data_IF_171443828672
#
_entry.id   IF_171443828672
#
_cell.length_a   1.000
_cell.length_b   1.000
_cell.length_c   1.000
_cell.angle_alpha   90.00
_cell.angle_beta   90.00
_cell.angle_gamma   90.00
#
_symmetry.space_group_name_H-M   'P 1'
#
loop_
_entity.id
_entity.type
_entity.pdbx_description
1 polymer ?
#
# COMPACT_ATOMS: atom_id res chain seq x y z
N UNK A 1 0.50 7.26 27.01
CA UNK A 1 1.60 8.14 27.04
C UNK A 1 3.00 7.24 28.11
N UNK A 2 2.74 7.18 29.49
CA UNK A 2 3.83 6.50 29.88
C UNK A 2 4.26 5.19 29.84
N UNK A 3 4.01 4.07 29.11
CA UNK A 3 4.53 3.33 28.24
C UNK A 3 5.32 3.31 27.33
N UNK A 4 4.83 4.86 26.38
CA UNK A 4 5.78 5.46 24.98
C UNK A 4 6.48 5.93 24.94
N UNK A 5 6.73 6.60 26.85
CA UNK A 5 7.76 7.62 27.34
C UNK A 5 8.93 6.79 27.24
N UNK A 6 8.67 5.36 28.27
CA UNK A 6 9.01 4.50 28.40
C UNK A 6 10.07 3.62 27.24
N UNK A 7 9.46 3.34 26.35
CA UNK A 7 9.98 2.27 25.27
C UNK A 7 10.96 3.30 24.84
N UNK A 8 10.63 4.74 24.56
CA UNK A 8 11.64 5.81 23.86
C UNK A 8 12.77 6.05 24.35
N UNK A 9 12.80 5.50 25.64
CA UNK A 9 13.59 6.60 27.22
C UNK A 9 13.80 7.61 26.60
N UNK A 10 12.28 8.31 27.06
CA UNK A 10 12.53 10.02 27.65
C UNK A 10 11.50 10.26 28.31
N UNK A 11 11.73 11.65 29.00
CA UNK A 11 10.55 11.47 30.37
C UNK A 11 9.28 11.81 29.96
N UNK A 12 8.08 11.72 30.85
CA UNK A 12 7.01 11.72 30.35
C UNK A 12 7.05 13.23 30.04
N UNK A 13 7.09 14.31 30.78
CA UNK A 13 7.07 15.57 30.39
C UNK A 13 7.23 16.61 29.28
N UNK A 14 8.88 15.09 28.67
CA UNK A 14 9.16 15.70 27.58
C UNK A 14 8.27 15.27 26.30
N UNK A 15 7.90 13.98 26.42
CA UNK A 15 6.63 13.35 25.91
C UNK A 15 5.37 14.19 25.27
N UNK A 16 4.88 14.81 26.83
CA UNK A 16 3.61 15.95 26.88
C UNK A 16 4.43 17.54 26.20
N UNK A 17 5.24 17.68 26.00
CA UNK A 17 5.70 18.96 25.61
C UNK A 17 5.61 18.92 23.87
N UNK A 18 5.60 17.27 23.68
CA UNK A 18 5.29 17.74 21.83
C UNK A 18 3.87 17.23 21.66
N UNK A 19 3.58 15.88 22.58
CA UNK A 19 2.04 15.59 22.32
C UNK A 19 1.23 15.59 23.26
N UNK A 20 0.01 15.94 23.35
CA UNK A 20 -0.80 16.47 24.36
C UNK A 20 -1.41 15.13 24.97
N UNK A 21 -1.79 14.07 23.88
CA UNK A 21 -2.27 13.27 24.48
C UNK A 21 -1.61 11.61 23.53
N UNK A 22 -2.49 10.80 23.11
CA UNK A 22 -1.97 9.11 22.72
C UNK A 22 -2.35 9.80 21.44
N UNK A 23 -3.74 10.03 20.91
CA UNK A 23 -3.99 10.72 19.71
C UNK A 23 -3.13 11.46 18.79
N UNK A 24 -2.41 12.78 19.09
CA UNK A 24 -1.57 13.29 18.72
C UNK A 24 -0.09 12.53 18.46
N UNK A 25 -0.10 11.79 19.27
CA UNK A 25 1.72 10.37 18.86
C UNK A 25 1.14 9.42 17.60
N UNK A 26 -0.27 9.09 17.72
CA UNK A 26 -0.70 7.91 16.78
C UNK A 26 -1.02 9.26 15.39
N UNK A 27 -1.38 10.24 14.92
CA UNK A 27 -1.83 11.46 14.10
C UNK A 27 -0.31 11.36 13.45
N UNK A 28 0.54 11.96 14.45
CA UNK A 28 1.87 12.19 14.04
C UNK A 28 2.86 11.09 13.21
N UNK A 29 2.78 9.69 14.21
CA UNK A 29 3.07 8.70 13.16
C UNK A 29 2.35 8.34 11.62
N UNK A 30 1.02 8.19 11.85
CA UNK A 30 -0.01 8.27 10.30
C UNK A 30 0.78 9.06 9.74
N UNK A 31 0.87 10.56 9.81
CA UNK A 31 1.71 11.69 8.86
C UNK A 31 3.07 11.00 8.18
N UNK A 32 3.80 10.74 9.44
CA UNK A 32 4.98 10.02 8.69
C UNK A 32 4.87 8.66 7.97
N UNK A 33 4.17 8.42 8.16
CA UNK A 33 3.50 6.64 7.12
C UNK A 33 3.11 7.60 5.40
N UNK A 34 2.08 8.52 5.55
CA UNK A 34 1.45 9.24 4.53
C UNK A 34 2.50 10.12 3.88
N UNK A 35 3.82 10.24 4.45
CA UNK A 35 4.87 11.19 3.63
C UNK A 35 5.35 10.10 2.75
N UNK A 36 5.61 8.95 3.55
CA UNK A 36 7.02 8.05 2.76
C UNK A 36 6.07 7.06 2.22
N UNK A 37 4.95 6.85 1.99
CA UNK A 37 4.11 6.20 0.95
C UNK A 37 3.69 6.66 -0.20
N UNK A 38 3.60 8.85 -0.05
CA UNK A 38 3.30 9.12 -0.94
C UNK A 38 4.88 9.03 -2.07
N UNK A 39 5.51 9.87 -0.81
CA UNK A 39 6.82 9.58 -2.10
C UNK A 39 7.52 8.64 -2.87
N UNK A 40 6.86 6.83 -2.39
CA UNK A 40 7.17 5.88 -2.90
C UNK A 40 5.84 5.70 -4.36
N UNK A 41 4.84 6.65 -3.92
CA UNK A 41 3.72 6.23 -5.30
C UNK A 41 4.05 7.37 -5.99
N UNK A 42 4.88 8.67 -5.57
CA UNK A 42 5.54 9.76 -6.75
C UNK A 42 6.36 9.32 -7.44
N UNK A 43 7.50 8.46 -6.67
CA UNK A 43 7.93 7.42 -7.68
C UNK A 43 7.46 6.67 -9.04
N UNK A 44 6.69 5.91 -8.52
CA UNK A 44 5.82 5.28 -9.15
C UNK A 44 5.10 5.95 -10.59
N UNK A 45 4.58 7.29 -10.06
CA UNK A 45 3.84 8.37 -11.20
C UNK A 45 4.83 8.58 -12.11
N UNK A 46 6.37 9.17 -11.63
CA UNK A 46 7.13 9.57 -12.98
C UNK A 46 7.49 8.44 -13.09
N UNK A 47 7.51 6.83 -13.25
CA UNK A 47 8.00 5.86 -14.43
C UNK A 47 7.06 6.37 -15.71
N UNK A 48 8.60 5.91 -16.97
CA UNK A 48 8.04 6.19 -17.59
C UNK A 48 6.95 5.26 -18.34
N UNK A 49 6.22 5.82 -19.19
CA UNK A 49 5.46 5.17 -19.83
C UNK A 49 5.71 3.55 -21.21
N UNK A 50 6.84 3.74 -21.16
CA UNK A 50 7.52 2.42 -22.18
C UNK A 50 7.72 1.85 -21.20
N UNK A 51 8.66 1.83 -19.91
CA UNK A 51 8.84 0.66 -18.81
C UNK A 51 7.54 -0.36 -18.45
N UNK A 52 6.78 0.36 -18.73
CA UNK A 52 4.95 -0.15 -18.18
C UNK A 52 4.66 -1.16 -18.88
N UNK A 53 4.63 -0.99 -20.77
CA UNK A 53 4.31 -1.63 -21.30
C UNK A 53 5.49 -2.82 -22.23
N UNK A 54 6.49 -2.48 -21.92
CA UNK A 54 7.96 -3.28 -22.10
C UNK A 54 8.17 -4.02 -21.10
N UNK A 55 7.48 -4.50 -20.08
CA UNK A 55 7.86 -5.36 -18.74
C UNK A 55 7.16 -6.67 -18.77
N UNK A 56 7.06 -7.54 -18.39
CA UNK A 56 6.30 -8.32 -17.84
C UNK A 56 5.13 -8.53 -16.82
N UNK A 57 4.54 -8.85 -17.10
CA UNK A 57 3.15 -8.66 -15.79
C UNK A 57 3.58 -9.20 -14.70
N UNK A 58 4.64 -9.44 -14.48
CA UNK A 58 5.56 -9.87 -13.41
C UNK A 58 6.54 -8.95 -12.99
N UNK A 59 6.87 -8.25 -13.63
CA UNK A 59 8.06 -6.90 -13.55
C UNK A 59 6.87 -5.90 -13.18
N UNK A 60 5.90 -5.95 -13.72
CA UNK A 60 5.19 -4.97 -13.49
C UNK A 60 4.31 -4.65 -12.02
N UNK A 61 4.27 -5.80 -11.46
CA UNK A 61 3.46 -5.53 -10.07
C UNK A 61 4.45 -5.96 -9.39
N UNK A 62 5.69 -6.30 -9.46
CA UNK A 62 6.97 -6.19 -8.82
C UNK A 62 7.30 -4.75 -8.63
N UNK A 63 7.29 -4.02 -9.62
CA UNK A 63 7.52 -2.49 -9.57
C UNK A 63 6.77 -1.91 -8.84
N UNK A 64 5.88 -2.31 -9.12
CA UNK A 64 4.90 -1.11 -8.91
C UNK A 64 3.68 -1.64 -7.27
N UNK A 65 3.99 -2.90 -6.67
CA UNK A 65 3.73 -3.30 -5.69
C UNK A 65 4.54 -3.24 -4.87
N UNK A 66 5.87 -4.09 -4.98
CA UNK A 66 6.64 -4.34 -4.25
C UNK A 66 7.05 -3.25 -3.04
N UNK A 67 7.54 -1.89 -3.46
CA UNK A 67 7.81 -0.86 -2.72
C UNK A 67 6.82 -0.63 -1.52
N UNK A 68 5.55 -0.75 -1.71
CA UNK A 68 4.19 -0.72 -0.67
C UNK A 68 4.61 -2.04 0.14
N UNK A 69 4.98 -3.05 -0.05
CA UNK A 69 4.75 -4.30 0.57
C UNK A 69 5.89 -4.18 0.98
N UNK A 70 7.38 -3.93 1.12
CA UNK A 70 7.91 -4.13 1.73
C UNK A 70 8.54 -2.87 2.88
N UNK A 71 7.62 -1.74 2.78
CA UNK A 71 7.61 -0.86 3.05
C UNK A 71 6.41 -1.36 5.03
N UNK A 72 5.78 -1.90 3.97
CA UNK A 72 4.49 -2.87 5.19
C UNK A 72 5.11 -3.98 6.21
N UNK A 73 6.11 -4.24 4.98
CA UNK A 73 6.64 -5.62 6.22
C UNK A 73 7.49 -4.86 7.28
N UNK A 74 8.04 -3.54 6.65
CA UNK A 74 9.31 -3.26 7.60
C UNK A 74 8.42 -2.34 8.93
N UNK A 75 7.46 -2.26 8.44
CA UNK A 75 6.42 -1.61 9.81
C UNK A 75 4.85 -1.99 9.67
N UNK A 76 5.00 -2.74 10.78
CA UNK A 76 3.95 -3.73 11.32
C UNK A 76 2.98 -2.69 11.93
N UNK A 77 3.41 -1.24 12.72
CA UNK A 77 2.16 -0.43 13.00
C UNK A 77 1.37 0.52 11.91
N UNK A 78 2.23 0.45 10.79
CA UNK A 78 0.84 0.60 9.40
C UNK A 78 0.36 -0.42 9.10
N UNK A 79 0.25 -1.51 9.06
CA UNK A 79 -0.43 -2.41 8.64
C UNK A 79 -1.80 -2.64 10.02
N UNK A 80 -1.50 -2.57 11.15
CA UNK A 80 -2.47 -2.24 12.15
C UNK A 80 -3.29 -0.76 12.00
N UNK A 81 -2.53 0.28 11.54
CA UNK A 81 -3.45 1.67 11.14
C UNK A 81 -4.45 2.03 9.91
N UNK A 82 -4.23 0.89 9.03
CA UNK A 82 -4.98 0.59 7.69
C UNK A 82 -5.87 -0.20 8.40
N UNK A 83 -5.95 -1.14 9.31
CA UNK A 83 -6.69 -2.07 9.69
C UNK A 83 -8.40 -1.60 9.99
N UNK A 84 -9.57 -1.77 9.01
CA UNK A 84 -10.49 -1.38 9.81
C UNK A 84 -11.00 -1.32 11.21
N UNK A 85 -10.55 -2.21 11.68
CA UNK A 85 -10.86 -2.57 12.93
C UNK A 85 -10.14 -1.55 14.48
N UNK A 86 -9.35 -0.82 13.88
CA UNK A 86 -8.09 -0.22 14.64
C UNK A 86 -8.84 1.34 14.45
N UNK A 87 -10.10 1.47 15.52
CA UNK A 87 -11.02 2.25 15.51
C UNK A 87 -10.29 3.87 16.04
N UNK A 88 -9.16 3.72 17.04
CA UNK A 88 -8.86 5.02 17.15
C UNK A 88 -7.58 5.51 16.78
N UNK A 89 -6.52 4.72 15.86
CA UNK A 89 -5.60 4.92 15.32
C UNK A 89 -5.81 4.73 13.98
N UNK A 90 -7.05 4.88 13.01
CA UNK A 90 -6.85 4.40 11.80
C UNK A 90 -6.68 5.52 10.90
N UNK A 91 -5.39 5.35 9.71
CA UNK A 91 -4.83 5.90 9.00
C UNK A 91 -6.23 7.05 8.23
N UNK A 92 -5.77 8.27 8.35
CA UNK A 92 -6.97 8.99 7.66
C UNK A 92 -5.99 9.54 6.28
N UNK A 93 -5.86 9.12 5.11
CA UNK A 93 -4.90 9.37 4.33
C UNK A 93 -5.56 9.71 2.70
N UNK A 94 -7.29 10.73 2.79
CA UNK A 94 -7.71 10.34 1.36
C UNK A 94 -6.59 10.54 0.14
N UNK A 95 -6.10 11.64 -0.02
CA UNK A 95 -5.02 12.03 -0.68
C UNK A 95 -3.94 11.09 -1.21
N UNK A 96 -3.43 10.35 -0.33
CA UNK A 96 -2.62 9.16 -0.28
C UNK A 96 -3.17 8.01 -1.30
N UNK A 97 -4.69 7.36 -1.01
CA UNK A 97 -5.50 6.49 -1.25
C UNK A 97 -5.74 7.27 -3.38
N UNK A 98 -6.25 8.09 -2.92
CA UNK A 98 -6.31 8.34 -4.56
C UNK A 98 -4.98 8.65 -5.52
N UNK A 99 -3.80 8.89 -4.84
CA UNK A 99 -2.50 9.06 -5.66
C UNK A 99 -2.30 7.09 -5.70
N UNK A 100 -2.06 6.39 -4.88
CA UNK A 100 -2.49 5.36 -5.25
C UNK A 100 -3.03 4.62 -5.87
N UNK A 101 -4.29 4.82 -6.22
CA UNK A 101 -5.37 4.17 -6.92
C UNK A 101 -4.99 4.99 -8.57
N UNK A 102 -4.46 6.25 -8.65
CA UNK A 102 -4.09 6.66 -9.94
C UNK A 102 -2.71 5.84 -10.42
N UNK A 103 -1.73 5.68 -9.76
CA UNK A 103 -0.92 4.20 -10.51
C UNK A 103 -1.60 3.47 -11.00
N UNK A 104 -2.14 2.38 -10.43
CA UNK A 104 -2.87 1.64 -10.85
C UNK A 104 -4.02 2.06 -11.94
N UNK A 105 -4.68 2.69 -12.57
CA UNK A 105 -5.49 3.45 -13.38
C UNK A 105 -4.71 3.79 -14.60
N UNK A 106 -2.78 4.28 -14.25
CA UNK A 106 -2.20 4.72 -15.41
C UNK A 106 -1.73 3.28 -15.66
N UNK A 107 -1.50 2.81 -15.38
CA UNK A 107 -0.45 1.13 -15.68
C UNK A 107 -1.25 0.68 -16.21
N UNK A 108 -2.85 0.22 -15.89
CA UNK A 108 -3.82 -0.40 -16.33
C UNK A 108 -4.20 0.53 -18.16
N UNK A 109 -4.26 1.34 -18.17
CA UNK A 109 -4.45 2.22 -19.01
C UNK A 109 -2.91 2.38 -20.32
N UNK A 110 -2.18 1.94 -19.91
CA UNK A 110 -0.87 1.35 -20.86
C UNK A 110 -1.30 -0.12 -21.41
N UNK A 111 -1.33 -0.85 -19.98
CA UNK A 111 -1.53 -2.35 -20.61
C UNK A 111 -2.77 -2.77 -21.13
N UNK A 112 -3.61 -2.05 -20.90
CA UNK A 112 -5.08 -2.60 -21.30
C UNK A 112 -5.57 -1.45 -22.28
N UNK A 113 -4.87 -1.36 -23.21
CA UNK A 113 -5.90 0.12 -24.34
C UNK A 113 -7.06 -0.42 -24.61
N UNK A 114 -7.38 -1.46 -25.22
CA UNK A 114 -8.77 -1.82 -25.42
C UNK A 114 -10.06 -1.69 -24.40
N UNK A 115 -9.30 -2.13 -23.30
CA UNK A 115 -10.19 -2.16 -22.47
C UNK A 115 -11.21 -1.37 -22.08
N UNK A 116 -12.28 -0.85 -21.36
CA UNK A 116 -13.15 -0.25 -21.50
C UNK A 116 -12.54 0.86 -20.36
N UNK A 117 -13.33 2.47 -19.88
CA UNK A 117 -12.81 3.11 -18.75
C UNK A 117 -13.06 2.46 -17.40
N UNK A 118 -14.62 1.24 -17.73
CA UNK A 118 -15.70 1.05 -16.59
C UNK A 118 -14.61 -0.20 -16.26
N UNK A 119 -14.25 -1.50 -17.14
CA UNK A 119 -13.76 -2.68 -16.75
C UNK A 119 -11.88 -1.61 -16.19
N UNK A 120 -11.15 -0.68 -16.44
CA UNK A 120 -10.04 -0.89 -15.86
C UNK A 120 -10.22 0.10 -14.59
N UNK A 121 -11.41 0.90 -14.58
CA UNK A 121 -11.71 1.12 -12.88
C UNK A 121 -11.85 -0.28 -11.89
N UNK A 122 -12.49 -1.05 -12.59
CA UNK A 122 -13.43 -2.15 -11.51
C UNK A 122 -12.08 -2.68 -11.52
N UNK A 123 -11.08 -3.13 -12.66
CA UNK A 123 -9.51 -3.75 -12.35
C UNK A 123 -8.79 -2.98 -11.27
N UNK A 124 -8.71 -1.76 -11.30
CA UNK A 124 -7.97 -1.29 -10.29
C UNK A 124 -8.52 -1.57 -8.88
N UNK A 125 -9.80 -1.44 -9.09
CA UNK A 125 -10.27 -1.83 -7.34
C UNK A 125 -10.35 -3.14 -6.95
N UNK A 126 -10.57 -4.21 -8.10
CA UNK A 126 -9.82 -5.20 -7.62
C UNK A 126 -8.99 -5.61 -6.88
N UNK A 127 -7.84 -5.37 -7.89
CA UNK A 127 -6.26 -5.08 -7.31
C UNK A 127 -5.73 -4.50 -5.82
N UNK A 128 -6.09 -3.46 -6.16
CA UNK A 128 -6.12 -2.48 -4.59
C UNK A 128 -6.65 -3.33 -3.63
N UNK A 129 -8.40 -4.52 -3.85
CA UNK A 129 -8.76 -5.10 -2.59
C UNK A 129 -8.06 -6.40 -2.74
N UNK A 130 -7.83 -7.03 -3.05
CA UNK A 130 -7.64 -8.25 -3.32
C UNK A 130 -5.77 -8.74 -2.00
N UNK A 131 -5.08 -7.63 -2.12
CA UNK A 131 -4.20 -7.44 -0.68
C UNK A 131 -4.66 -7.52 0.54
N UNK A 132 -5.77 -7.34 0.93
CA UNK A 132 -6.40 -6.46 2.09
C UNK A 132 -6.52 -7.74 2.82
N UNK A 133 -7.03 -8.88 2.34
CA UNK A 133 -7.50 -9.98 3.17
C UNK A 133 -5.73 -10.72 3.92
N UNK A 134 -5.12 -10.12 2.90
CA UNK A 134 -3.64 -10.51 3.17
C UNK A 134 -3.21 -9.85 4.42
N UNK A 135 -2.89 -8.98 4.27
CA UNK A 135 -2.46 -7.63 5.42
C UNK A 135 -3.34 -7.88 6.20
N UNK A 136 -4.00 -8.19 6.56
CA UNK A 136 -5.05 -8.84 7.83
C UNK A 136 -4.55 -10.09 8.97
N UNK A 137 -4.61 -11.01 7.71
CA UNK A 137 -3.81 -11.95 8.31
C UNK A 137 -2.22 -12.48 8.34
N UNK A 138 -1.54 -11.37 7.67
CA UNK A 138 -0.36 -11.22 8.33
C UNK A 138 -0.22 -10.38 9.55
N UNK A 139 -1.30 -9.49 10.00
CA UNK A 139 -1.64 -8.80 11.23
C UNK A 139 -1.60 -9.89 12.44
N UNK A 140 -2.22 -10.91 11.92
CA UNK A 140 -2.45 -12.42 12.89
C UNK A 140 -1.73 -13.24 12.97
N UNK A 141 -0.66 -13.46 12.29
CA UNK A 141 -0.24 -14.52 11.72
C UNK A 141 1.13 -13.90 11.53
N UNK A 142 1.94 -13.33 12.50
CA UNK A 142 3.14 -12.64 12.29
C UNK A 142 4.19 -13.70 11.56
N UNK A 143 4.06 -15.39 12.00
CA UNK A 143 5.37 -16.09 11.45
C UNK A 143 4.76 -16.25 9.92
N UNK A 144 4.30 -15.59 9.67
CA UNK A 144 3.77 -15.84 7.78
C UNK A 144 4.01 -14.39 7.07
N UNK A 145 3.93 -13.12 8.18
CA UNK A 145 4.16 -11.82 7.47
C UNK A 145 4.34 -11.99 6.24
N UNK A 146 5.88 -12.18 6.55
CA UNK A 146 7.10 -11.75 5.31
C UNK A 146 6.31 -12.58 4.01
N UNK A 147 5.96 -13.80 4.06
CA UNK A 147 5.86 -14.69 3.20
C UNK A 147 4.06 -14.42 2.75
N UNK A 148 3.00 -13.76 3.36
CA UNK A 148 2.03 -13.24 3.07
C UNK A 148 2.34 -12.15 2.20
N UNK A 149 3.17 -10.63 2.72
CA UNK A 149 3.04 -9.59 2.15
C UNK A 149 4.14 -9.77 0.68
N UNK A 150 5.22 -10.24 0.94
CA UNK A 150 6.28 -10.33 -0.47
C UNK A 150 6.51 -11.43 -1.37
N UNK A 151 5.88 -12.67 -1.14
CA UNK A 151 5.48 -13.84 -2.14
C UNK A 151 3.89 -13.95 -2.29
N UNK A 152 3.15 -13.91 -1.71
CA UNK A 152 1.41 -14.03 -1.74
C UNK A 152 0.76 -13.47 -2.60
N UNK A 153 1.44 -11.94 -2.23
CA UNK A 153 0.60 -10.67 -2.55
C UNK A 153 0.57 -10.51 -3.97
N UNK A 154 2.32 -10.58 -4.34
CA UNK A 154 2.61 -10.33 -5.39
C UNK A 154 2.29 -11.64 -6.47
N UNK A 155 1.96 -12.78 -6.34
CA UNK A 155 1.78 -14.10 -6.96
C UNK A 155 0.52 -13.94 -7.24
N UNK A 156 -0.63 -13.80 -6.60
CA UNK A 156 -2.29 -13.06 -6.92
C UNK A 156 -2.14 -11.97 -7.73
N UNK A 157 -1.28 -10.74 -7.60
CA UNK A 157 -1.90 -10.12 -8.19
C UNK A 157 -1.32 -10.42 -9.60
N UNK A 158 -0.29 -10.96 -9.78
CA UNK A 158 0.47 -10.99 -11.43
C UNK A 158 -0.74 -12.21 -11.94
N UNK A 159 -1.09 -13.29 -10.91
CA UNK A 159 -2.22 -13.62 -11.58
C UNK A 159 -3.14 -13.28 -12.15
N UNK A 160 -3.87 -12.20 -11.61
CA UNK A 160 -4.66 -11.74 -12.10
C UNK A 160 -4.54 -10.51 -12.94
N UNK A 161 -4.05 -10.10 -13.12
CA UNK A 161 -3.07 -9.31 -14.46
C UNK A 161 -3.09 -10.03 -15.70
N UNK A 162 -2.58 -11.11 -15.43
CA UNK A 162 -1.93 -12.04 -16.62
C UNK A 162 -3.64 -12.02 -17.09
N UNK A 163 -4.42 -12.47 -16.32
CA UNK A 163 -6.05 -13.12 -16.65
C UNK A 163 -6.61 -11.92 -17.08
N UNK A 164 -6.56 -10.72 -16.67
CA UNK A 164 -7.25 -9.54 -17.42
C UNK A 164 -6.73 -9.24 -18.79
N UNK A 165 -5.58 -9.11 -18.69
CA UNK A 165 -4.26 -9.09 -19.88
C UNK A 165 -5.08 -10.50 -21.24
N UNK A 166 -5.24 -11.55 -20.80
CA UNK A 166 -5.50 -12.81 -21.86
C UNK A 166 -7.51 -12.38 -22.38
N UNK A 167 -8.07 -11.14 -21.71
CA UNK A 167 -9.11 -10.82 -21.66
C UNK A 167 -9.26 -9.55 -23.09
N UNK A 168 -8.09 -8.96 -23.20
CA UNK A 168 -7.48 -7.80 -23.49
C UNK A 168 -6.71 -8.10 -24.37
N UNK A 169 -6.35 -8.97 -25.80
CA UNK A 169 -5.17 -9.54 -26.10
C UNK A 169 -4.85 -8.38 -27.07
N UNK A 170 -3.42 -8.00 -27.04
CA UNK A 170 -2.61 -6.99 -28.16
C UNK A 170 -3.01 -7.08 -29.32
N UNK A 171 -3.35 -6.36 -30.54
CA UNK A 171 -3.98 -6.59 -31.82
C UNK A 171 -2.88 -7.05 -32.53
#
# INVERSE_FOLDING_TARGET
MHGIARLAGTSIGSLYHFFSDKQQVLEALGQRHIEALSTITSDLLAVAPQVWTGSSGRQVIERMVLPILEYLEQHPDLLLMINPGFVMGQLQAPDLRLQIKSVYRQVLALRLPQASAAEREAYAMAMLGLPIGLFHLALEHPEFKSQLLLEEVPRALEAYLAAIEGRHPAP
#
